data_IF_233309579503
#
_entry.id   IF_233309579503
#
_cell.length_a   1.000
_cell.length_b   1.000
_cell.length_c   1.000
_cell.angle_alpha   90.00
_cell.angle_beta   90.00
_cell.angle_gamma   90.00
#
_symmetry.space_group_name_H-M   'P 1'
#
loop_
_entity.id
_entity.type
_entity.pdbx_description
1 polymer ?
#
# COMPACT_ATOMS: atom_id res chain seq x y z
N UNK A 1 -9.23 -54.31 11.93
CA UNK A 1 -10.46 -53.32 12.07
C UNK A 1 -9.07 -51.95 12.26
N UNK A 2 -7.77 -52.19 11.93
CA UNK A 2 -6.72 -51.10 12.02
C UNK A 2 -6.78 -49.54 10.58
N UNK A 3 -7.63 -49.94 9.76
CA UNK A 3 -7.37 -48.59 8.38
C UNK A 3 -8.52 -47.85 9.05
N UNK A 4 -9.61 -47.64 10.10
CA UNK A 4 -10.54 -46.37 10.16
C UNK A 4 -9.36 -45.65 11.24
N UNK A 5 -8.53 -45.73 11.69
CA UNK A 5 -7.87 -45.19 13.06
C UNK A 5 -7.05 -44.40 12.05
N UNK A 6 -6.10 -44.94 11.27
CA UNK A 6 -5.46 -44.35 10.79
C UNK A 6 -6.13 -43.47 9.65
N UNK A 7 -6.61 -43.08 8.79
CA UNK A 7 -7.47 -42.72 8.46
C UNK A 7 -8.19 -41.28 9.04
N UNK A 8 -8.35 -41.57 10.40
CA UNK A 8 -9.14 -40.50 10.96
C UNK A 8 -7.79 -39.76 11.43
N UNK A 9 -6.30 -40.13 12.20
CA UNK A 9 -5.22 -39.42 11.89
C UNK A 9 -5.12 -38.29 11.02
N UNK A 10 -4.40 -38.96 9.97
CA UNK A 10 -4.40 -37.99 8.82
C UNK A 10 -5.18 -36.84 8.61
N UNK A 11 -6.55 -37.20 8.35
CA UNK A 11 -7.54 -36.15 8.51
C UNK A 11 -7.16 -34.98 9.06
N UNK A 12 -7.29 -35.75 10.62
CA UNK A 12 -6.55 -34.48 11.97
C UNK A 12 -5.46 -33.72 11.69
N UNK A 13 -4.56 -34.06 11.13
CA UNK A 13 -3.17 -33.77 10.83
C UNK A 13 -3.52 -32.93 9.62
N UNK A 14 -4.03 -33.12 8.63
CA UNK A 14 -4.57 -32.18 7.48
C UNK A 14 -5.18 -30.94 7.99
N UNK A 15 -6.37 -31.15 9.06
CA UNK A 15 -7.27 -30.29 9.49
C UNK A 15 -6.09 -29.20 9.90
N UNK A 16 -4.82 -29.42 11.06
CA UNK A 16 -4.52 -28.64 11.65
C UNK A 16 -3.30 -28.04 10.80
N UNK A 17 -3.02 -28.80 9.81
CA UNK A 17 -1.90 -28.11 8.98
C UNK A 17 -2.44 -26.72 8.38
N UNK A 18 -4.02 -27.34 7.89
CA UNK A 18 -4.62 -26.37 6.87
C UNK A 18 -4.60 -24.73 7.93
N UNK A 19 -5.11 -25.29 9.28
CA UNK A 19 -5.34 -24.32 10.19
C UNK A 19 -3.77 -23.44 10.60
N UNK A 20 -3.35 -23.99 10.33
CA UNK A 20 -1.71 -23.04 10.66
C UNK A 20 -0.88 -22.38 9.27
N UNK A 21 -1.31 -22.51 8.14
CA UNK A 21 -1.39 -22.13 7.14
C UNK A 21 -1.99 -20.93 6.70
N UNK A 22 -3.37 -20.96 7.45
CA UNK A 22 -4.26 -20.11 7.12
C UNK A 22 -3.53 -19.22 8.32
N UNK A 23 -3.60 -18.91 9.54
CA UNK A 23 -2.68 -18.04 10.54
C UNK A 23 -1.71 -17.75 10.03
N UNK A 24 -0.87 -18.68 9.45
CA UNK A 24 -0.12 -17.80 9.49
C UNK A 24 0.11 -16.72 7.58
N UNK A 25 -0.95 -17.03 6.92
CA UNK A 25 -1.52 -16.11 5.84
C UNK A 25 -2.00 -15.00 6.73
N UNK A 26 -2.97 -15.14 7.18
CA UNK A 26 -3.42 -13.93 8.38
C UNK A 26 -2.32 -13.07 8.66
N UNK A 27 -1.69 -13.78 9.86
CA UNK A 27 -0.60 -12.90 10.70
C UNK A 27 -0.10 -12.18 9.64
N UNK A 28 0.79 -12.48 8.58
CA UNK A 28 1.27 -11.82 7.45
C UNK A 28 0.45 -10.40 7.06
N UNK A 29 -0.96 -10.90 6.55
CA UNK A 29 -1.66 -10.12 5.91
C UNK A 29 -2.37 -8.74 7.16
N UNK A 30 -2.07 -9.12 8.49
CA UNK A 30 -2.10 -8.04 9.04
C UNK A 30 -0.55 -7.33 9.14
N UNK A 31 0.46 -8.25 9.00
CA UNK A 31 1.64 -6.96 9.10
C UNK A 31 1.63 -6.23 8.26
N UNK A 32 1.04 -6.53 6.85
CA UNK A 32 0.94 -5.81 5.69
C UNK A 32 0.10 -4.72 5.85
N UNK A 33 -0.85 -5.24 6.09
CA UNK A 33 -2.15 -4.14 6.11
C UNK A 33 -1.49 -2.95 7.30
N UNK A 34 -0.83 -3.36 8.32
CA UNK A 34 -0.16 -2.67 9.85
C UNK A 34 1.13 -1.93 8.88
N UNK A 35 1.90 -2.54 8.19
CA UNK A 35 2.99 -1.53 7.15
C UNK A 35 2.61 -0.68 6.60
N UNK A 36 1.52 -0.70 5.83
CA UNK A 36 0.94 0.27 4.72
C UNK A 36 0.15 1.37 5.05
N UNK A 37 -0.36 0.84 6.43
CA UNK A 37 -1.11 1.99 6.82
C UNK A 37 -0.10 2.67 7.27
N UNK A 38 0.82 2.55 8.06
CA UNK A 38 1.75 3.54 8.85
C UNK A 38 3.18 4.54 7.73
N UNK A 39 2.85 3.16 6.11
CA UNK A 39 3.23 4.23 5.51
C UNK A 39 2.81 5.35 4.47
N UNK A 40 1.09 4.79 4.54
CA UNK A 40 0.49 5.99 4.20
C UNK A 40 0.05 7.73 4.83
N UNK A 41 -0.11 6.78 6.10
CA UNK A 41 -0.03 7.78 7.27
C UNK A 41 1.19 8.74 7.38
N UNK A 42 2.10 8.21 6.80
CA UNK A 42 3.55 8.90 7.39
C UNK A 42 3.78 9.66 5.96
N UNK A 43 3.07 9.31 4.97
CA UNK A 43 3.14 9.79 3.53
C UNK A 43 2.58 11.00 3.57
N UNK A 44 1.07 11.42 4.00
CA UNK A 44 0.01 12.15 4.15
C UNK A 44 0.74 13.10 4.81
N UNK A 45 1.12 12.55 6.19
CA UNK A 45 1.84 13.89 6.87
C UNK A 45 3.26 14.53 6.46
N UNK A 46 4.10 13.57 5.39
CA UNK A 46 4.74 14.30 4.95
C UNK A 46 4.45 15.70 3.68
N UNK A 47 3.25 15.01 3.01
CA UNK A 47 2.63 16.01 2.13
C UNK A 47 2.55 17.26 2.94
N UNK A 48 1.32 17.12 3.84
CA UNK A 48 1.07 18.34 4.50
C UNK A 48 2.04 19.17 5.52
N UNK A 49 3.07 18.47 5.51
CA UNK A 49 4.22 19.10 6.40
C UNK A 49 4.92 19.55 5.33
N UNK A 50 4.76 19.99 3.98
CA UNK A 50 5.56 20.28 2.97
C UNK A 50 4.63 21.66 2.20
N UNK A 51 3.12 21.50 2.23
CA UNK A 51 2.90 22.52 2.27
C UNK A 51 2.98 23.49 3.20
N UNK A 52 2.64 22.86 4.80
CA UNK A 52 2.61 24.33 5.67
C UNK A 52 4.20 24.95 5.77
N UNK A 53 5.23 24.07 4.95
CA UNK A 53 6.72 24.71 4.70
C UNK A 53 6.79 25.64 3.63
N UNK A 54 5.94 25.40 2.51
CA UNK A 54 5.85 26.04 1.50
C UNK A 54 5.12 27.27 1.69
N UNK A 55 3.87 27.13 2.92
CA UNK A 55 3.21 28.56 3.24
C UNK A 55 4.39 29.47 3.47
N UNK A 56 4.93 28.70 4.54
CA UNK A 56 5.76 29.04 5.32
C UNK A 56 6.61 30.30 4.66
N UNK A 57 7.36 30.26 3.35
CA UNK A 57 8.54 30.50 2.66
C UNK A 57 7.41 31.26 1.93
N UNK A 58 6.29 31.40 1.23
CA UNK A 58 5.25 32.32 0.63
C UNK A 58 4.93 33.44 0.73
N UNK A 59 5.13 33.28 2.47
CA UNK A 59 4.22 34.77 3.27
C UNK A 59 5.85 35.10 3.94
N UNK A 60 7.12 34.74 3.76
CA UNK A 60 8.13 35.70 3.60
C UNK A 60 8.57 36.05 2.05
N UNK A 61 8.39 35.32 1.33
CA UNK A 61 8.21 36.34 0.14
C UNK A 61 7.69 37.26 -0.02
N UNK A 62 5.86 37.32 0.36
CA UNK A 62 5.30 38.19 0.46
C UNK A 62 5.33 39.14 0.94
N UNK A 63 5.89 39.19 2.31
CA UNK A 63 6.80 40.28 2.84
C UNK A 63 8.29 41.13 2.23
N UNK A 64 8.61 40.69 1.61
CA UNK A 64 9.53 40.98 0.70
C UNK A 64 10.81 40.33 1.08
N UNK A 65 11.21 39.64 1.56
CA UNK A 65 12.31 39.04 2.05
C UNK A 65 12.79 38.48 0.52
N UNK A 66 14.29 38.56 0.50
CA UNK A 66 14.72 38.30 -0.87
C UNK A 66 15.23 36.46 -0.73
N UNK A 67 15.19 35.77 -1.69
CA UNK A 67 15.09 34.46 -1.68
C UNK A 67 16.68 33.86 -1.20
N UNK A 68 16.98 34.76 -1.28
CA UNK A 68 18.78 34.17 -0.90
C UNK A 68 19.02 34.72 0.87
N UNK A 69 18.39 35.06 1.55
CA UNK A 69 18.63 35.46 2.95
C UNK A 69 17.52 34.59 3.29
N UNK A 70 16.36 34.57 3.07
CA UNK A 70 15.26 32.73 2.92
C UNK A 70 16.39 31.57 3.02
N UNK A 71 16.62 31.33 2.18
CA UNK A 71 17.79 30.63 1.62
C UNK A 71 18.72 30.08 3.23
N UNK A 72 19.31 31.05 3.21
CA UNK A 72 20.35 31.27 4.43
C UNK A 72 20.00 30.90 5.61
N UNK A 73 18.98 31.43 6.07
CA UNK A 73 18.19 31.53 7.11
C UNK A 73 17.25 30.33 7.55
N UNK A 74 17.26 29.57 7.06
CA UNK A 74 16.07 27.79 6.93
C UNK A 74 17.47 27.09 6.55
N UNK A 75 18.61 27.07 6.03
CA UNK A 75 19.50 26.60 5.80
C UNK A 75 19.34 25.25 4.65
N UNK A 76 18.40 25.81 3.64
CA UNK A 76 17.98 25.36 2.13
C UNK A 76 18.51 25.97 1.11
N UNK A 77 18.74 25.49 -0.28
CA UNK A 77 18.87 26.26 -1.17
C UNK A 77 17.76 26.95 -1.77
N UNK A 78 17.92 27.68 -2.63
CA UNK A 78 16.90 29.05 -3.58
C UNK A 78 16.50 27.54 -4.37
N UNK A 79 16.82 26.61 -4.76
CA UNK A 79 16.30 25.97 -5.97
C UNK A 79 15.26 24.93 -4.85
N UNK A 80 15.38 24.86 -3.59
CA UNK A 80 14.59 24.35 -2.86
C UNK A 80 12.91 24.94 -2.43
N UNK A 81 13.72 26.00 -2.15
CA UNK A 81 12.32 27.62 -2.20
C UNK A 81 11.78 27.39 -3.96
N UNK A 82 12.34 27.61 -4.63
CA UNK A 82 11.38 28.12 -5.66
C UNK A 82 10.74 26.27 -5.70
N UNK A 83 10.67 25.01 -5.63
CA UNK A 83 10.35 23.82 -5.42
C UNK A 83 9.12 23.81 -4.56
N UNK A 84 9.35 24.51 -3.51
CA UNK A 84 8.03 24.73 -2.38
C UNK A 84 6.98 25.63 -2.80
N UNK A 85 7.67 26.71 -3.78
CA UNK A 85 6.62 27.38 -4.02
C UNK A 85 5.67 26.84 -5.16
N UNK A 86 6.60 26.21 -6.69
CA UNK A 86 5.76 25.62 -7.43
C UNK A 86 4.83 24.46 -6.88
N UNK A 87 5.12 23.96 -5.88
CA UNK A 87 4.18 22.51 -5.14
C UNK A 87 3.19 23.67 -4.68
N UNK A 88 3.29 24.59 -4.35
CA UNK A 88 1.92 25.01 -4.03
C UNK A 88 1.25 25.74 -5.14
N UNK A 89 1.50 25.97 -5.91
CA UNK A 89 1.11 26.52 -7.29
C UNK A 89 0.36 25.79 -7.73
N UNK A 90 0.74 24.18 -8.06
CA UNK A 90 -0.08 23.27 -9.03
C UNK A 90 -1.07 22.52 -7.68
N UNK A 91 -1.04 22.88 -6.67
CA UNK A 91 -2.50 22.24 -5.91
C UNK A 91 -3.44 22.60 -6.12
N UNK A 92 -3.56 24.11 -6.35
CA UNK A 92 -4.48 24.76 -6.69
C UNK A 92 -5.45 24.72 -8.49
N UNK A 93 -4.75 23.98 -8.90
CA UNK A 93 -5.24 23.50 -10.06
C UNK A 93 -5.38 22.20 -9.87
N UNK A 94 -6.65 21.58 -9.03
CA UNK A 94 -7.36 20.50 -8.72
C UNK A 94 -7.60 19.50 -10.03
N UNK A 95 -6.85 18.68 -10.78
CA UNK A 95 -7.26 17.72 -11.76
C UNK A 95 -6.40 16.63 -10.92
N UNK A 96 -7.14 16.33 -9.75
CA UNK A 96 -7.10 14.59 -9.34
C UNK A 96 -7.66 13.70 -10.66
N UNK A 97 -6.48 13.34 -11.53
CA UNK A 97 -6.75 12.56 -12.09
C UNK A 97 -7.15 11.42 -11.65
N UNK A 98 -8.57 11.05 -11.43
CA UNK A 98 -9.25 9.68 -11.58
C UNK A 98 -9.15 8.71 -11.98
N UNK A 99 -8.15 8.03 -12.27
CA UNK A 99 -7.70 6.76 -12.66
C UNK A 99 -8.74 5.34 -11.83
N UNK A 100 -10.15 5.68 -11.95
CA UNK A 100 -10.90 4.35 -11.82
C UNK A 100 -10.84 3.64 -12.79
N UNK A 101 -9.65 2.80 -12.11
CA UNK A 101 -9.34 1.56 -12.96
C UNK A 101 -10.59 0.58 -12.05
N UNK A 102 -11.76 0.30 -12.92
CA UNK A 102 -12.73 -0.84 -12.91
C UNK A 102 -12.23 -1.99 -12.64
N UNK A 103 -12.10 -2.20 -12.06
CA UNK A 103 -11.61 -3.85 -11.29
C UNK A 103 -13.03 -4.83 -11.02
N UNK A 104 -13.88 -4.79 -12.03
CA UNK A 104 -14.68 -6.00 -12.77
C UNK A 104 -14.32 -7.45 -11.72
N UNK A 105 -14.91 -7.43 -10.39
CA UNK A 105 -14.41 -9.17 -9.74
C UNK A 105 -15.55 -9.72 -10.63
N UNK A 106 -15.26 -10.29 -11.77
CA UNK A 106 -16.05 -11.37 -12.24
C UNK A 106 -15.24 -12.60 -11.33
N UNK A 107 -16.85 -13.63 -10.66
CA UNK A 107 -16.11 -14.36 -10.03
C UNK A 107 -15.96 -15.89 -11.52
N UNK A 108 -14.68 -16.25 -11.61
CA UNK A 108 -14.63 -17.34 -12.19
C UNK A 108 -14.62 -18.99 -11.68
N UNK A 109 -16.13 -19.15 -11.57
CA UNK A 109 -16.72 -20.81 -10.55
C UNK A 109 -16.23 -21.56 -12.29
N UNK A 110 -14.94 -22.07 -12.18
CA UNK A 110 -14.47 -23.06 -12.89
C UNK A 110 -14.10 -24.39 -11.68
N UNK A 111 -15.89 -25.05 -11.62
CA UNK A 111 -15.71 -26.15 -11.07
C UNK A 111 -14.93 -27.27 -12.00
N UNK A 112 -13.71 -27.88 -11.98
CA UNK A 112 -13.10 -29.07 -12.49
C UNK A 112 -13.69 -30.34 -11.94
N UNK A 113 -14.51 -30.77 -12.49
CA UNK A 113 -15.24 -32.28 -12.58
C UNK A 113 -13.99 -33.00 -12.76
N UNK A 114 -13.24 -33.39 -12.31
CA UNK A 114 -12.24 -34.48 -12.27
C UNK A 114 -12.93 -35.55 -11.80
N UNK A 115 -13.37 -36.06 -13.17
CA UNK A 115 -13.95 -37.55 -13.38
C UNK A 115 -12.68 -38.58 -13.44
N UNK A 116 -12.58 -39.28 -13.26
CA UNK A 116 -12.04 -40.78 -13.47
C UNK A 116 -11.79 -41.47 -14.86
N UNK A 117 -10.62 -41.54 -15.24
CA UNK A 117 -10.44 -42.44 -16.49
C UNK A 117 -9.00 -42.73 -16.48
N UNK A 118 -8.83 -44.01 -15.61
CA UNK A 118 -7.71 -45.24 -16.24
C UNK A 118 -7.32 -45.53 -17.11
N UNK A 119 -6.02 -44.79 -17.70
CA UNK A 119 -5.31 -45.51 -18.78
C UNK A 119 -4.09 -46.06 -18.85
N UNK A 120 -4.55 -47.10 -18.34
CA UNK A 120 -3.34 -48.04 -18.60
C UNK A 120 -2.61 -47.73 -19.80
N UNK A 121 -1.20 -47.86 -20.09
CA UNK A 121 -0.17 -47.83 -21.43
C UNK A 121 0.74 -49.29 -20.61
N UNK A 122 0.34 -50.13 -21.06
CA UNK A 122 1.61 -51.59 -21.90
C UNK A 122 2.07 -51.11 -23.32
#
# INVERSE_FOLDING_TARGET
MAKTSDKTSARNRARQALAEKQRKRRERDERIEAAATRYFAAADAIEKARLDAGEAIKALVDEGEPRAEIAELLGITTRDIKLSLDTLTNEDTGEAQEQSEDVSAEPDDSAHDDTTEDRHVA
#
